data_IF_248101348028
#
_entry.id   IF_248101348028
#
_cell.length_a   1.000
_cell.length_b   1.000
_cell.length_c   1.000
_cell.angle_alpha   90.00
_cell.angle_beta   90.00
_cell.angle_gamma   90.00
#
_symmetry.space_group_name_H-M   'P 1'
#
loop_
_entity.id
_entity.type
_entity.pdbx_description
1 polymer ?
#
# COMPACT_ATOMS: atom_id res chain seq x y z
N UNK A 1 10.71 12.65 -24.37
CA UNK A 1 10.60 11.50 -25.50
C UNK A 1 9.90 10.54 -25.15
N UNK A 2 8.51 11.07 -25.91
CA UNK A 2 7.55 9.89 -25.15
C UNK A 2 7.98 8.29 -25.62
N UNK A 3 7.99 7.80 -24.50
CA UNK A 3 7.81 6.51 -24.36
C UNK A 3 6.77 5.87 -25.04
N UNK A 4 7.63 4.91 -26.41
CA UNK A 4 6.81 4.20 -27.34
C UNK A 4 6.38 3.39 -26.48
N UNK A 5 5.48 2.11 -25.81
CA UNK A 5 5.20 0.92 -25.76
C UNK A 5 4.51 0.71 -26.65
N UNK A 6 5.12 -1.06 -26.95
CA UNK A 6 4.59 -1.88 -27.70
C UNK A 6 4.36 -3.07 -27.34
N UNK A 7 3.29 -3.68 -27.72
CA UNK A 7 2.74 -5.00 -26.86
C UNK A 7 2.76 -5.81 -28.27
N UNK A 8 3.47 -6.97 -27.87
CA UNK A 8 3.50 -8.86 -28.74
C UNK A 8 3.06 -9.29 -28.15
N UNK A 9 1.87 -10.37 -29.28
CA UNK A 9 1.89 -11.47 -29.12
C UNK A 9 2.62 -12.42 -29.57
N UNK A 10 2.65 -13.57 -28.57
CA UNK A 10 4.31 -14.16 -29.11
C UNK A 10 3.08 -15.78 -28.67
N UNK A 11 2.76 -16.34 -30.13
CA UNK A 11 1.95 -17.40 -30.13
C UNK A 11 2.52 -18.36 -31.14
N UNK A 12 4.12 -17.94 -31.29
CA UNK A 12 5.30 -18.28 -32.19
C UNK A 12 6.42 -17.23 -32.74
N UNK A 13 5.77 -16.66 -33.50
CA UNK A 13 6.68 -15.46 -34.39
C UNK A 13 5.70 -14.26 -33.44
N UNK A 14 6.64 -13.08 -32.91
CA UNK A 14 5.99 -12.18 -32.29
C UNK A 14 4.96 -11.31 -33.76
N UNK A 15 3.75 -10.82 -32.98
CA UNK A 15 3.21 -9.85 -33.42
C UNK A 15 3.01 -9.09 -33.28
N UNK A 16 3.20 -7.84 -33.34
CA UNK A 16 3.13 -6.34 -33.15
C UNK A 16 1.63 -6.20 -32.79
N UNK A 17 1.05 -6.23 -31.93
CA UNK A 17 -0.51 -5.74 -31.85
C UNK A 17 -0.59 -4.07 -31.96
N UNK A 18 -1.99 -3.94 -32.86
CA UNK A 18 -1.99 -2.46 -32.65
C UNK A 18 -2.63 -1.56 -31.50
N UNK A 19 -2.33 -0.76 -31.66
CA UNK A 19 -2.51 0.14 -30.28
C UNK A 19 -3.95 0.67 -31.13
N UNK A 20 -5.23 0.35 -30.22
CA UNK A 20 -6.69 1.50 -30.58
C UNK A 20 -6.27 2.33 -29.78
N UNK A 21 -7.45 3.61 -30.08
CA UNK A 21 -7.76 4.65 -29.45
C UNK A 21 -8.59 3.82 -28.36
N UNK A 22 -8.25 4.23 -26.81
CA UNK A 22 -9.52 3.61 -25.87
C UNK A 22 -10.87 3.67 -26.26
N UNK A 23 -11.31 2.93 -25.79
CA UNK A 23 -12.69 3.12 -25.60
C UNK A 23 -13.45 4.34 -24.96
N UNK A 24 -14.30 5.11 -25.27
CA UNK A 24 -14.98 5.81 -24.48
C UNK A 24 -14.79 6.03 -22.93
N UNK A 25 -14.46 7.39 -22.12
CA UNK A 25 -13.73 7.51 -20.95
C UNK A 25 -14.41 7.06 -19.58
N UNK A 26 -15.43 6.91 -20.16
CA UNK A 26 -16.52 6.44 -19.48
C UNK A 26 -16.56 4.46 -18.77
N UNK A 27 -15.68 4.07 -19.37
CA UNK A 27 -15.21 2.59 -19.61
C UNK A 27 -14.07 2.50 -18.74
N UNK A 28 -13.10 3.74 -18.86
CA UNK A 28 -11.57 3.33 -18.10
C UNK A 28 -12.43 3.96 -16.88
N UNK A 29 -13.35 5.19 -16.52
CA UNK A 29 -13.91 5.35 -15.44
C UNK A 29 -14.53 3.81 -14.49
N UNK A 30 -15.41 2.94 -15.17
CA UNK A 30 -15.76 2.24 -14.96
C UNK A 30 -14.54 1.04 -14.86
N UNK A 31 -13.54 0.54 -15.56
CA UNK A 31 -12.79 -0.11 -15.09
C UNK A 31 -11.94 0.35 -13.69
N UNK A 32 -11.53 1.83 -13.52
CA UNK A 32 -10.98 2.25 -12.54
C UNK A 32 -12.16 1.81 -11.05
N UNK A 33 -12.86 1.67 -11.63
CA UNK A 33 -14.10 1.52 -10.44
C UNK A 33 -13.82 0.04 -10.15
N UNK A 34 -13.97 -1.04 -10.93
CA UNK A 34 -14.17 -1.80 -10.56
C UNK A 34 -12.28 -2.42 -10.01
N UNK A 35 -11.41 -2.28 -10.24
CA UNK A 35 -9.97 -2.33 -9.91
C UNK A 35 -9.35 -1.62 -10.17
N UNK A 36 -9.35 -0.69 -8.91
CA UNK A 36 -8.39 0.62 -8.40
C UNK A 36 -7.09 0.34 -8.76
N UNK A 37 -6.43 -0.89 -8.26
CA UNK A 37 -5.51 -1.28 -8.92
C UNK A 37 -4.27 -1.63 -10.15
N UNK A 38 -5.43 -0.65 -11.12
CA UNK A 38 -4.99 -0.22 -12.54
C UNK A 38 -4.54 0.89 -12.34
N UNK A 39 -4.24 1.62 -10.97
CA UNK A 39 -3.61 2.78 -11.04
C UNK A 39 -2.33 2.38 -10.46
N UNK A 40 -2.51 1.65 -9.91
CA UNK A 40 -0.82 1.08 -9.17
C UNK A 40 -1.27 1.25 -7.65
N UNK A 41 -2.28 1.93 -7.09
CA UNK A 41 -2.13 2.04 -5.95
C UNK A 41 -4.05 1.19 -5.53
N UNK A 42 -4.13 0.67 -4.26
CA UNK A 42 -5.42 0.43 -4.11
C UNK A 42 -6.28 1.72 -3.67
N UNK A 43 -7.09 2.01 -4.17
CA UNK A 43 -7.69 2.94 -3.42
C UNK A 43 -9.53 2.89 -3.35
N UNK A 44 -10.16 2.83 -2.43
CA UNK A 44 -11.50 2.75 -1.86
C UNK A 44 -12.09 4.47 -2.50
N UNK A 45 -12.93 4.38 -3.49
CA UNK A 45 -13.41 5.18 -4.54
C UNK A 45 -13.90 6.09 -3.42
N UNK A 46 -14.08 7.51 -3.25
CA UNK A 46 -15.29 7.73 -2.27
C UNK A 46 -16.57 8.64 -3.03
N UNK A 47 -16.45 8.86 -4.14
CA UNK A 47 -17.58 9.24 -5.17
C UNK A 47 -16.62 9.06 -6.90
N UNK A 48 -17.95 9.26 -7.27
CA UNK A 48 -17.90 10.03 -9.17
C UNK A 48 -18.33 11.45 -9.37
N UNK A 49 -17.63 11.77 -10.30
CA UNK A 49 -18.29 13.25 -10.21
C UNK A 49 -18.50 14.40 -9.36
N UNK A 50 -17.64 14.66 -8.17
CA UNK A 50 -17.72 15.18 -7.06
C UNK A 50 -17.81 16.10 -6.78
N UNK A 51 -19.40 16.76 -6.88
CA UNK A 51 -19.29 18.67 -6.67
C UNK A 51 -18.47 19.06 -5.90
N UNK A 52 -17.44 19.93 -6.37
CA UNK A 52 -16.33 20.90 -5.35
C UNK A 52 -17.54 22.21 -5.14
N UNK A 53 -17.14 23.05 -4.07
CA UNK A 53 -17.51 24.38 -3.36
C UNK A 53 -17.41 25.25 -3.95
N UNK A 54 -16.45 25.25 -5.14
CA UNK A 54 -16.50 26.01 -6.48
C UNK A 54 -17.42 25.58 -7.79
N UNK A 55 -18.21 24.99 -7.66
CA UNK A 55 -18.96 24.47 -9.00
C UNK A 55 -18.67 23.54 -9.76
N UNK A 56 -17.37 22.80 -9.81
CA UNK A 56 -16.78 21.84 -10.62
C UNK A 56 -16.93 21.03 -9.95
N UNK A 57 -16.68 19.89 -11.31
CA UNK A 57 -16.86 18.41 -10.83
C UNK A 57 -15.57 17.76 -11.20
N UNK A 58 -15.23 16.64 -9.73
CA UNK A 58 -13.50 15.95 -10.06
C UNK A 58 -14.23 14.35 -10.26
N UNK A 59 -13.54 14.20 -11.57
CA UNK A 59 -14.11 13.02 -12.11
C UNK A 59 -14.17 11.64 -11.11
N UNK A 60 -13.08 11.17 -10.40
CA UNK A 60 -13.39 10.50 -9.47
C UNK A 60 -12.24 11.15 -8.44
N UNK A 61 -12.58 10.68 -6.96
CA UNK A 61 -12.12 10.93 -5.70
C UNK A 61 -12.33 9.57 -5.30
N UNK A 62 -10.75 9.53 -4.89
CA UNK A 62 -10.50 7.88 -3.80
C UNK A 62 -9.69 8.22 -2.81
N UNK A 63 -9.42 7.21 -1.55
CA UNK A 63 -8.71 7.25 -0.43
C UNK A 63 -7.77 5.99 -0.48
N UNK A 64 -7.22 6.56 -0.20
CA UNK A 64 -5.99 5.09 0.07
C UNK A 64 -5.87 4.51 1.53
N UNK A 65 -5.12 3.36 1.77
CA UNK A 65 -5.23 2.68 2.81
C UNK A 65 -4.23 3.60 4.00
N UNK A 66 -3.53 4.57 3.44
CA UNK A 66 -3.02 5.51 4.31
C UNK A 66 -3.79 6.63 4.77
N UNK A 67 -4.73 6.62 4.11
CA UNK A 67 -5.87 8.29 4.62
C UNK A 67 -5.51 9.68 3.77
N UNK A 68 -4.62 9.12 2.37
CA UNK A 68 -4.59 10.21 1.60
C UNK A 68 -5.51 9.87 0.04
N UNK A 69 -6.07 11.16 0.08
CA UNK A 69 -6.81 11.34 -0.73
C UNK A 69 -6.33 11.61 -2.61
N UNK A 70 -6.52 10.49 -3.04
CA UNK A 70 -6.72 10.89 -4.30
C UNK A 70 -7.30 11.81 -5.13
N UNK A 71 -7.17 12.61 -6.21
CA UNK A 71 -7.77 13.16 -7.32
C UNK A 71 -7.57 12.56 -8.39
N UNK A 72 -8.45 11.85 -9.22
CA UNK A 72 -8.02 11.26 -10.45
C UNK A 72 -9.00 12.45 -11.19
N UNK A 73 -8.36 12.49 -12.56
CA UNK A 73 -8.80 13.79 -13.46
C UNK A 73 -8.52 12.97 -14.78
N UNK A 74 -9.58 12.60 -15.19
CA UNK A 74 -9.58 11.93 -16.45
C UNK A 74 -9.35 13.05 -17.79
N UNK A 75 -8.39 12.83 -18.43
CA UNK A 75 -8.04 13.92 -19.56
C UNK A 75 -9.43 13.61 -20.77
N UNK A 76 -10.17 14.26 -20.77
CA UNK A 76 -11.34 14.34 -21.74
C UNK A 76 -11.29 15.92 -22.73
N UNK A 77 -10.62 15.58 -23.94
CA UNK A 77 -10.72 16.44 -25.08
C UNK A 77 -10.16 18.04 -24.76
N UNK A 78 -9.18 17.76 -23.73
CA UNK A 78 -8.86 19.15 -23.37
C UNK A 78 -7.63 19.50 -23.03
N UNK A 79 -6.94 20.74 -23.32
CA UNK A 79 -5.24 21.18 -23.70
C UNK A 79 -4.93 20.75 -21.96
N UNK A 80 -3.54 20.28 -22.76
CA UNK A 80 -2.83 19.78 -21.29
C UNK A 80 -2.31 20.66 -20.86
N UNK A 81 -2.75 22.39 -20.90
CA UNK A 81 -2.35 23.27 -19.67
C UNK A 81 -4.64 23.23 -18.54
N UNK A 82 -5.78 23.07 -19.37
CA UNK A 82 -6.77 23.01 -18.81
C UNK A 82 -6.75 21.87 -18.15
N UNK A 83 -6.08 20.83 -18.07
CA UNK A 83 -6.46 19.86 -16.97
C UNK A 83 -5.40 19.79 -16.00
N UNK A 84 -4.14 20.57 -16.33
CA UNK A 84 -3.15 20.83 -14.84
C UNK A 84 -3.92 21.63 -14.47
N UNK A 85 -5.02 22.94 -15.26
CA UNK A 85 -5.21 23.95 -14.29
C UNK A 85 -6.38 23.58 -12.84
N UNK A 86 -7.21 22.86 -13.87
CA UNK A 86 -8.24 22.29 -12.72
C UNK A 86 -8.26 21.09 -11.77
N UNK A 87 -7.07 20.12 -12.49
CA UNK A 87 -6.31 19.22 -11.42
C UNK A 87 -5.52 20.25 -10.12
N UNK A 88 -4.83 21.11 -10.13
CA UNK A 88 -4.35 22.34 -9.13
C UNK A 88 -5.69 22.92 -8.73
N UNK A 89 -6.50 23.61 -8.98
CA UNK A 89 -7.97 24.18 -8.54
C UNK A 89 -8.59 22.91 -7.33
N UNK A 90 -8.97 22.00 -8.02
CA UNK A 90 -9.45 20.45 -7.09
C UNK A 90 -8.11 20.37 -5.85
N UNK A 91 -6.80 20.27 -5.61
CA UNK A 91 -5.91 19.77 -5.15
C UNK A 91 -6.24 21.42 -3.84
N UNK A 92 -6.73 22.66 -4.17
CA UNK A 92 -6.79 23.57 -3.56
C UNK A 92 -7.71 23.07 -2.50
N UNK A 93 -9.07 22.81 -3.04
CA UNK A 93 -10.23 22.53 -2.59
C UNK A 93 -10.03 21.57 -1.40
N UNK A 94 -9.40 19.95 -2.06
CA UNK A 94 -9.09 18.81 -1.40
C UNK A 94 -8.02 19.09 -0.58
N UNK A 95 -7.55 20.32 -0.54
CA UNK A 95 -6.81 20.22 0.70
C UNK A 95 -7.50 20.94 2.30
N UNK A 96 -8.43 21.39 1.98
CA UNK A 96 -9.36 21.97 2.89
C UNK A 96 -10.61 20.94 3.67
N UNK A 97 -10.35 19.79 3.00
CA UNK A 97 -11.42 19.19 3.64
C UNK A 97 -10.48 18.30 4.80
N UNK A 98 -11.88 18.57 5.58
CA UNK A 98 -11.80 17.39 7.19
C UNK A 98 -12.20 16.08 7.17
N UNK A 99 -11.81 15.23 8.10
CA UNK A 99 -12.04 14.16 8.19
C UNK A 99 -13.52 13.71 8.15
N UNK A 100 -14.11 14.82 8.47
CA UNK A 100 -15.69 14.67 8.95
C UNK A 100 -16.16 15.46 7.30
N UNK A 101 -15.77 16.09 6.37
CA UNK A 101 -16.10 16.52 5.26
C UNK A 101 -15.85 15.08 4.06
N UNK A 102 -14.80 14.43 4.52
CA UNK A 102 -14.82 13.36 3.52
C UNK A 102 -15.79 12.24 3.64
N UNK A 103 -16.08 11.76 5.00
CA UNK A 103 -16.99 10.84 5.25
C UNK A 103 -18.50 11.52 5.10
N UNK A 104 -18.48 13.20 5.23
CA UNK A 104 -20.08 13.62 4.34
C UNK A 104 -19.84 13.45 3.02
N UNK A 105 -19.05 13.62 2.58
CA UNK A 105 -18.91 13.12 0.71
C UNK A 105 -19.28 11.79 0.29
N UNK A 106 -18.25 10.45 0.91
CA UNK A 106 -18.80 9.62 1.07
C UNK A 106 -20.30 9.11 1.17
N UNK A 107 -20.82 10.09 2.13
CA UNK A 107 -22.00 9.12 2.70
C UNK A 107 -23.28 9.95 1.84
N UNK A 108 -22.57 10.94 1.02
CA UNK A 108 -23.59 11.48 -0.32
C UNK A 108 -23.67 10.70 -1.39
N UNK A 109 -22.62 9.94 -1.65
CA UNK A 109 -22.42 9.14 -3.05
C UNK A 109 -22.80 7.60 -2.56
N UNK A 110 -22.83 7.24 -1.67
CA UNK A 110 -23.30 5.79 -1.14
C UNK A 110 -24.21 5.79 0.64
N UNK A 111 -25.16 6.14 0.25
CA UNK A 111 -26.50 6.38 1.19
C UNK A 111 -26.23 5.14 1.69
N UNK A 112 -25.97 4.08 1.37
CA UNK A 112 -26.69 3.16 1.93
C UNK A 112 -25.39 2.39 2.81
N UNK A 113 -24.27 3.04 2.78
CA UNK A 113 -23.17 1.90 3.24
C UNK A 113 -21.86 2.74 4.30
N UNK A 114 -21.65 2.38 5.32
CA UNK A 114 -20.54 3.26 5.97
C UNK A 114 -19.27 3.07 5.57
N UNK A 115 -19.01 4.18 5.84
CA UNK A 115 -17.33 4.42 5.41
C UNK A 115 -16.27 3.82 6.24
N UNK A 116 -16.39 3.48 7.12
CA UNK A 116 -15.27 2.50 8.06
C UNK A 116 -15.26 1.02 7.67
N UNK A 117 -16.72 0.98 7.68
CA UNK A 117 -17.09 -0.54 7.40
C UNK A 117 -16.31 -0.93 6.14
N UNK A 118 -16.72 0.04 4.89
CA UNK A 118 -16.18 -0.46 3.62
C UNK A 118 -14.40 -0.15 3.32
N UNK A 119 -14.11 0.81 4.26
CA UNK A 119 -12.65 1.25 4.19
C UNK A 119 -12.30 -0.37 4.78
N UNK A 120 -12.68 -0.76 6.00
CA UNK A 120 -11.96 -1.85 6.45
C UNK A 120 -12.22 -3.57 5.14
N UNK A 121 -13.51 -3.64 4.99
CA UNK A 121 -13.51 -4.08 3.96
C UNK A 121 -12.39 -4.62 2.56
N UNK A 122 -12.19 -2.95 1.75
CA UNK A 122 -11.50 -2.64 0.98
C UNK A 122 -9.79 -2.19 1.57
N UNK A 123 -9.86 -2.60 2.75
CA UNK A 123 -7.88 -2.13 2.71
C UNK A 123 -7.85 -3.03 4.12
N UNK A 124 -8.31 -3.96 4.72
CA UNK A 124 -8.64 -4.85 5.82
C UNK A 124 -8.17 -4.17 7.50
N UNK A 125 -8.20 -3.02 7.06
CA UNK A 125 -7.89 -2.37 8.13
C UNK A 125 -8.83 -1.17 9.00
N UNK A 126 -8.99 -0.38 10.00
CA UNK A 126 -10.23 0.85 10.30
C UNK A 126 -9.40 1.90 9.66
N UNK A 127 -10.13 3.15 9.24
CA UNK A 127 -9.71 4.16 8.62
C UNK A 127 -8.50 5.32 9.60
N UNK A 128 -7.36 5.32 9.35
CA UNK A 128 -6.65 6.13 10.43
C UNK A 128 -7.80 7.53 10.77
N UNK A 129 -7.24 7.63 11.96
CA UNK A 129 -8.04 8.64 13.16
C UNK A 129 -7.75 10.25 12.52
N UNK A 130 -6.89 10.50 11.48
CA UNK A 130 -7.01 12.09 10.76
C UNK A 130 -6.40 11.36 9.07
N UNK A 131 -7.82 11.73 8.43
CA UNK A 131 -7.59 11.48 7.21
C UNK A 131 -7.37 12.95 6.03
N UNK A 132 -6.84 13.02 4.76
CA UNK A 132 -6.31 13.76 4.21
C UNK A 132 -5.20 14.91 4.78
N UNK A 133 -4.14 14.16 5.68
CA UNK A 133 -3.03 14.78 5.93
C UNK A 133 -1.89 14.93 4.60
N UNK A 134 -2.38 14.09 3.61
CA UNK A 134 -1.73 14.52 2.10
C UNK A 134 -2.70 13.96 1.26
N UNK A 135 -2.65 14.58 -0.03
CA UNK A 135 -3.26 14.07 -1.43
C UNK A 135 -2.66 14.43 -2.72
N UNK A 136 -3.16 13.40 -3.27
CA UNK A 136 -2.03 13.25 -4.61
C UNK A 136 -3.24 13.58 -5.97
N UNK A 137 -2.62 14.01 -6.33
CA UNK A 137 -3.43 14.52 -7.94
C UNK A 137 -2.89 13.75 -9.16
N UNK A 138 -3.81 13.33 -9.78
CA UNK A 138 -3.04 12.22 -11.06
C UNK A 138 -3.86 12.28 -12.31
N UNK A 139 -3.31 12.72 -13.53
CA UNK A 139 -4.13 12.86 -14.29
C UNK A 139 -4.23 11.64 -15.64
N UNK A 140 -5.74 11.32 -15.61
CA UNK A 140 -5.39 9.69 -16.48
C UNK A 140 -5.93 10.04 -17.82
N UNK A 141 -4.86 9.57 -18.46
CA UNK A 141 -5.22 9.73 -19.81
C UNK A 141 -4.82 8.96 -21.22
N UNK A 142 -5.13 8.94 -22.33
CA UNK A 142 -4.95 7.70 -23.28
C UNK A 142 -4.16 8.02 -23.81
N UNK A 143 -2.79 8.86 -23.76
CA UNK A 143 -1.28 9.00 -24.26
C UNK A 143 -1.08 10.32 -23.42
N UNK A 144 0.45 10.35 -23.41
CA UNK A 144 1.28 11.43 -23.24
C UNK A 144 1.33 12.21 -24.36
N UNK A 145 1.10 13.46 -23.72
CA UNK A 145 1.72 14.49 -24.78
C UNK A 145 2.99 15.46 -24.11
N UNK A 146 3.42 16.04 -25.27
CA UNK A 146 5.01 16.62 -24.52
C UNK A 146 4.54 17.74 -23.96
N UNK A 147 3.42 18.33 -23.78
CA UNK A 147 2.87 19.34 -22.97
C UNK A 147 2.87 18.94 -21.09
N UNK A 148 1.91 17.98 -21.66
CA UNK A 148 1.83 17.39 -19.87
C UNK A 148 2.67 16.70 -19.38
N UNK A 149 3.51 16.35 -19.76
CA UNK A 149 5.12 15.76 -19.70
C UNK A 149 5.54 16.91 -18.74
N UNK A 150 5.97 18.00 -20.27
CA UNK A 150 6.87 19.38 -19.42
C UNK A 150 5.98 19.82 -17.98
N UNK A 151 5.10 20.14 -18.08
CA UNK A 151 4.33 20.88 -16.81
C UNK A 151 4.35 20.21 -15.78
N UNK A 152 4.20 18.67 -15.90
CA UNK A 152 3.99 17.39 -14.36
C UNK A 152 4.93 17.42 -13.89
N UNK A 153 5.96 17.16 -14.69
CA UNK A 153 7.29 17.19 -14.72
C UNK A 153 8.68 18.33 -13.67
N UNK A 154 7.94 19.73 -14.47
CA UNK A 154 8.11 20.86 -14.12
C UNK A 154 7.45 21.15 -12.57
N UNK A 155 6.27 20.66 -11.99
CA UNK A 155 5.39 21.07 -11.06
C UNK A 155 5.83 20.17 -9.99
N UNK A 156 6.58 18.83 -10.21
CA UNK A 156 6.74 17.46 -9.42
C UNK A 156 8.03 17.61 -9.02
N UNK A 157 8.78 17.81 -9.91
CA UNK A 157 10.19 17.63 -9.84
C UNK A 157 11.01 19.30 -8.98
N UNK A 158 10.56 20.56 -9.48
CA UNK A 158 11.29 21.56 -9.07
C UNK A 158 10.22 22.24 -7.66
N UNK A 159 8.77 21.90 -7.72
CA UNK A 159 8.08 22.52 -6.54
C UNK A 159 7.37 21.76 -5.76
N UNK A 160 7.98 20.04 -6.01
CA UNK A 160 6.95 18.77 -4.98
C UNK A 160 5.88 19.10 -4.91
N UNK A 161 4.62 19.77 -6.05
CA UNK A 161 3.34 19.24 -6.28
C UNK A 161 3.37 18.06 -6.15
N UNK A 162 2.11 17.23 -6.09
CA UNK A 162 2.08 15.95 -5.47
C UNK A 162 1.16 15.63 -7.03
N UNK A 163 1.43 16.32 -7.55
CA UNK A 163 1.20 15.56 -9.23
C UNK A 163 1.79 14.69 -10.10
N UNK A 164 0.86 13.83 -10.52
CA UNK A 164 1.46 12.73 -11.93
C UNK A 164 0.14 12.34 -12.44
N UNK A 165 1.06 11.60 -13.53
CA UNK A 165 0.03 11.53 -15.00
C UNK A 165 0.29 9.66 -15.19
N UNK A 166 -0.62 9.05 -15.37
CA UNK A 166 -1.14 7.79 -15.65
C UNK A 166 -1.31 7.58 -17.06
N UNK A 167 -1.03 6.64 -17.97
CA UNK A 167 -1.27 6.11 -19.22
C UNK A 167 -1.93 5.03 -20.01
N UNK A 168 -3.13 5.32 -20.19
CA UNK A 168 -3.73 3.85 -20.64
C UNK A 168 -3.53 3.15 -22.17
N UNK A 169 -2.80 2.42 -22.66
CA UNK A 169 -3.11 2.71 -23.64
C UNK A 169 -3.66 0.40 -24.04
N UNK A 170 -4.42 0.67 -25.33
CA UNK A 170 -5.33 -0.20 -25.52
C UNK A 170 -4.95 -1.00 -27.03
N UNK A 171 -4.91 -2.58 -25.99
CA UNK A 171 -5.07 -3.36 -27.67
C UNK A 171 -5.96 -4.04 -27.89
N UNK A 172 -6.29 -4.38 -29.14
CA UNK A 172 -6.91 -5.54 -29.84
C UNK A 172 -6.45 -6.24 -30.19
N UNK A 173 -7.37 -7.93 -30.28
CA UNK A 173 -6.79 -9.19 -30.84
C UNK A 173 -7.61 -10.16 -31.03
N UNK A 174 -8.09 -9.74 -31.98
CA UNK A 174 -9.73 -10.51 -32.23
C UNK A 174 -10.53 -9.89 -31.21
N UNK A 175 -11.05 -10.88 -30.60
CA UNK A 175 -12.12 -10.83 -29.51
C UNK A 175 -11.47 -10.69 -27.99
N UNK A 176 -10.05 -10.68 -28.12
CA UNK A 176 -9.39 -10.02 -27.15
C UNK A 176 -8.71 -9.00 -26.77
N UNK A 177 -8.87 -8.12 -25.95
CA UNK A 177 -8.73 -6.86 -25.28
C UNK A 177 -7.55 -6.78 -24.11
N UNK A 178 -6.60 -5.75 -24.22
CA UNK A 178 -5.66 -5.65 -23.45
C UNK A 178 -5.39 -4.12 -23.08
N UNK A 179 -5.24 -3.73 -21.69
CA UNK A 179 -5.05 -2.69 -21.30
C UNK A 179 -3.56 -2.28 -20.86
N UNK A 180 -2.72 -1.66 -21.01
CA UNK A 180 -1.48 -1.74 -20.30
C UNK A 180 -1.34 -0.04 -19.92
N UNK A 181 -0.71 -0.30 -18.51
CA UNK A 181 -0.51 1.31 -17.48
C UNK A 181 1.02 1.32 -17.96
N UNK A 182 0.96 2.78 -17.91
CA UNK A 182 2.31 3.88 -17.85
C UNK A 182 2.46 4.71 -17.11
N UNK A 183 3.25 4.81 -16.05
CA UNK A 183 3.38 6.33 -15.18
C UNK A 183 4.52 7.19 -16.24
N UNK A 184 4.10 8.76 -15.48
CA UNK A 184 5.18 9.68 -16.33
C UNK A 184 6.31 9.62 -15.42
N UNK A 185 6.16 9.58 -14.41
CA UNK A 185 7.29 9.65 -12.99
C UNK A 185 7.09 7.84 -12.56
N UNK A 186 7.92 7.31 -12.15
CA UNK A 186 7.92 6.02 -11.73
C UNK A 186 8.29 6.09 -9.43
N UNK A 187 7.41 6.13 -9.35
CA UNK A 187 7.47 6.59 -7.98
C UNK A 187 8.28 5.65 -7.10
N UNK A 188 8.46 4.09 -8.06
CA UNK A 188 9.74 3.32 -7.68
C UNK A 188 11.71 3.70 -7.89
N UNK A 189 11.41 4.70 -8.61
CA UNK A 189 12.89 5.00 -8.78
C UNK A 189 13.13 6.46 -7.69
N UNK A 190 12.03 6.97 -7.27
CA UNK A 190 12.91 8.55 -6.42
C UNK A 190 12.46 8.15 -5.15
N UNK A 191 12.66 7.35 -4.36
CA UNK A 191 13.41 6.83 -2.71
C UNK A 191 15.29 6.75 -2.73
N UNK A 192 15.61 6.88 -3.71
CA UNK A 192 17.14 7.28 -3.87
C UNK A 192 17.78 8.21 -4.20
N UNK A 193 17.04 9.68 -3.95
CA UNK A 193 18.03 10.57 -3.66
C UNK A 193 17.32 11.84 -3.27
N UNK A 194 17.78 12.09 -2.31
CA UNK A 194 17.32 13.50 -1.67
C UNK A 194 16.94 13.59 -0.10
N UNK A 195 18.31 13.55 0.49
CA UNK A 195 18.53 14.25 1.85
C UNK A 195 17.99 16.11 1.90
N UNK A 196 17.94 16.14 3.09
CA UNK A 196 17.49 17.61 3.49
C UNK A 196 16.16 18.58 3.06
N UNK A 197 15.41 18.60 4.51
CA UNK A 197 14.85 19.93 5.29
C UNK A 197 14.07 20.73 4.00
N UNK A 198 12.57 20.21 4.73
CA UNK A 198 11.49 21.17 4.20
C UNK A 198 10.37 20.94 5.12
N UNK A 199 10.18 22.20 6.02
CA UNK A 199 9.26 22.21 6.94
C UNK A 199 7.84 22.13 6.53
N UNK A 200 7.14 21.16 6.29
CA UNK A 200 5.28 21.11 6.57
C UNK A 200 5.01 20.55 7.44
N UNK A 201 4.35 20.90 7.97
CA UNK A 201 3.67 20.54 9.27
C UNK A 201 2.75 19.21 8.78
N UNK A 202 3.09 18.00 8.59
CA UNK A 202 2.12 16.95 7.86
C UNK A 202 3.16 16.11 9.26
N UNK A 203 2.35 15.57 10.04
CA UNK A 203 2.90 14.65 10.98
C UNK A 203 3.38 13.04 11.21
N UNK A 204 3.51 12.80 9.34
CA UNK A 204 4.30 11.02 9.42
C UNK A 204 5.12 11.36 7.99
N UNK A 205 6.45 10.99 8.46
CA UNK A 205 7.52 11.46 7.74
C UNK A 205 7.14 10.13 6.23
N UNK A 206 7.57 10.61 5.39
CA UNK A 206 7.17 9.04 4.22
C UNK A 206 7.70 8.59 3.89
N UNK A 207 7.38 7.22 3.49
CA UNK A 207 7.68 5.72 3.89
C UNK A 207 8.82 5.78 2.99
N UNK A 208 9.87 4.79 3.46
CA UNK A 208 11.60 5.08 2.56
C UNK A 208 11.77 3.65 1.34
N UNK A 209 10.18 3.34 1.55
CA UNK A 209 9.96 2.16 0.04
C UNK A 209 10.30 0.73 0.48
N UNK A 210 10.76 0.53 1.88
CA UNK A 210 11.65 -1.04 2.21
C UNK A 210 10.98 -1.23 4.03
N UNK A 211 11.06 -0.10 4.28
CA UNK A 211 10.97 -0.62 6.17
C UNK A 211 9.60 -0.94 6.46
N UNK A 212 9.15 -2.05 6.89
CA UNK A 212 7.88 -2.30 7.44
C UNK A 212 7.51 -2.70 9.02
N UNK A 213 6.68 -2.18 9.81
CA UNK A 213 6.76 -2.46 11.02
C UNK A 213 5.80 -4.27 11.16
N UNK A 214 6.07 -4.97 12.13
CA UNK A 214 5.35 -5.81 12.28
C UNK A 214 5.26 -6.44 13.72
N UNK A 215 3.71 -6.53 14.01
CA UNK A 215 2.91 -6.71 15.32
C UNK A 215 3.22 -7.98 15.70
N UNK A 216 4.01 -8.48 16.83
CA UNK A 216 4.18 -9.98 16.88
C UNK A 216 3.32 -10.19 17.80
N UNK A 217 2.23 -10.65 17.89
CA UNK A 217 1.30 -11.12 18.88
C UNK A 217 1.65 -12.12 20.06
N UNK A 218 2.65 -12.22 21.01
CA UNK A 218 2.98 -13.07 21.66
C UNK A 218 2.13 -13.12 23.15
N UNK A 219 1.33 -14.40 23.51
CA UNK A 219 0.37 -14.01 24.53
C UNK A 219 0.93 -15.43 25.26
N UNK A 220 0.08 -15.48 27.02
CA UNK A 220 0.31 -16.93 26.97
C UNK A 220 -0.11 -17.87 26.58
N UNK A 221 0.15 -19.02 26.02
CA UNK A 221 -0.45 -20.48 25.43
C UNK A 221 -0.92 -20.03 23.70
N UNK A 222 -0.22 -18.71 23.07
CA UNK A 222 -0.13 -18.80 22.06
C UNK A 222 0.96 -18.30 21.26
N UNK A 223 1.59 -17.50 20.31
CA UNK A 223 2.62 -17.20 19.73
C UNK A 223 3.73 -17.53 20.50
N UNK A 224 4.67 -17.89 20.49
CA UNK A 224 5.93 -17.98 21.18
C UNK A 224 7.03 -17.20 20.20
N UNK A 225 7.50 -15.83 20.88
CA UNK A 225 8.82 -15.18 19.72
C UNK A 225 10.23 -15.71 19.86
N UNK A 226 10.21 -16.72 20.60
CA UNK A 226 11.76 -18.03 20.81
C UNK A 226 11.26 -18.77 19.77
N UNK A 227 10.75 -19.23 19.55
CA UNK A 227 9.88 -20.17 17.70
C UNK A 227 10.36 -19.11 16.85
N UNK A 228 9.48 -18.12 16.76
CA UNK A 228 9.87 -17.00 15.62
C UNK A 228 11.22 -16.60 15.68
N UNK A 229 12.23 -16.41 16.54
CA UNK A 229 13.24 -16.22 16.57
C UNK A 229 14.03 -17.56 16.31
N UNK A 230 14.21 -18.43 16.15
CA UNK A 230 14.67 -19.82 16.43
C UNK A 230 14.74 -20.29 14.48
N UNK A 231 13.09 -20.25 14.27
CA UNK A 231 12.83 -20.79 12.91
C UNK A 231 12.90 -19.66 11.59
N UNK A 232 13.11 -18.56 12.13
CA UNK A 232 13.28 -17.16 11.04
C UNK A 232 11.54 -17.03 10.47
N UNK A 233 10.60 -16.74 11.38
CA UNK A 233 9.35 -16.38 10.69
C UNK A 233 8.28 -15.20 11.58
N UNK A 234 7.70 -14.45 11.35
CA UNK A 234 6.77 -13.91 11.72
C UNK A 234 5.40 -14.56 11.46
N UNK A 235 4.23 -14.60 12.22
CA UNK A 235 2.85 -14.89 12.02
C UNK A 235 1.85 -14.28 12.44
N UNK A 236 0.46 -13.99 12.19
CA UNK A 236 -0.87 -13.57 12.48
C UNK A 236 -1.78 -14.38 11.83
N UNK A 237 -2.65 -14.47 12.66
CA UNK A 237 -3.83 -15.41 12.83
C UNK A 237 -4.94 -15.18 13.00
N UNK A 238 -6.27 -16.18 14.05
CA UNK A 238 -7.16 -15.85 14.68
C UNK A 238 -8.37 -15.42 14.30
N UNK A 239 -8.21 -14.88 13.05
CA UNK A 239 -9.36 -13.69 11.82
C UNK A 239 -8.64 -13.34 11.25
N UNK A 240 -9.10 -13.40 9.80
CA UNK A 240 -9.12 -12.16 8.47
C UNK A 240 -8.14 -11.04 9.19
N UNK A 241 -8.85 -10.09 9.88
CA UNK A 241 -8.53 -8.74 10.88
C UNK A 241 -7.00 -8.95 11.15
N UNK A 242 -6.19 -9.89 11.61
CA UNK A 242 -5.06 -9.99 12.36
C UNK A 242 -4.10 -10.78 10.87
N UNK A 243 -4.77 -11.78 9.93
CA UNK A 243 -4.19 -12.01 8.89
C UNK A 243 -3.81 -11.36 7.71
N UNK A 244 -4.82 -10.94 7.05
CA UNK A 244 -4.98 -9.57 6.13
C UNK A 244 -3.41 -8.61 6.12
N UNK A 245 -2.96 -8.11 7.27
CA UNK A 245 -2.36 -6.77 6.78
C UNK A 245 -1.15 -7.65 7.16
N UNK A 246 -0.49 -8.68 7.61
CA UNK A 246 0.76 -9.88 7.49
C UNK A 246 0.82 -10.15 6.17
N UNK A 247 -0.28 -10.71 5.40
CA UNK A 247 -0.66 -11.12 4.19
C UNK A 247 0.25 -9.73 3.25
N UNK A 248 -0.16 -9.03 3.43
CA UNK A 248 0.84 -7.73 2.32
C UNK A 248 2.16 -7.42 2.51
N UNK A 249 3.02 -8.09 3.14
CA UNK A 249 4.48 -8.16 3.58
C UNK A 249 4.66 -8.74 1.71
N UNK A 250 5.60 -7.44 1.10
CA UNK A 250 6.28 -8.33 0.25
C UNK A 250 7.61 -8.64 0.31
N UNK A 251 8.03 -9.48 -0.75
CA UNK A 251 9.29 -10.07 -0.62
C UNK A 251 9.80 -9.62 -0.70
N UNK A 252 11.26 -9.33 -0.01
CA UNK A 252 12.43 -8.54 0.32
C UNK A 252 12.06 -7.33 1.01
N UNK A 253 11.15 -7.16 1.68
CA UNK A 253 10.51 -5.92 2.74
C UNK A 253 11.62 -6.56 3.62
N UNK A 254 12.02 -5.22 4.60
CA UNK A 254 12.95 -5.10 5.65
C UNK A 254 11.85 -5.06 7.28
N UNK A 255 12.13 -5.81 7.62
CA UNK A 255 10.61 -5.92 8.76
C UNK A 255 11.24 -5.59 9.61
N UNK A 256 10.69 -5.02 10.90
CA UNK A 256 11.04 -4.03 12.27
C UNK A 256 9.97 -4.85 13.14
N UNK A 257 10.02 -6.02 13.54
CA UNK A 257 9.34 -7.08 14.69
C UNK A 257 9.12 -6.19 15.90
N UNK A 258 7.91 -6.34 16.16
CA UNK A 258 7.65 -5.06 17.35
C UNK A 258 6.74 -6.40 18.23
N UNK A 259 7.21 -6.68 19.63
CA UNK A 259 6.00 -7.47 20.64
C UNK A 259 5.58 -6.36 21.33
N UNK A 260 3.92 -6.38 21.17
CA UNK A 260 3.11 -5.62 22.40
C UNK A 260 3.39 -6.04 23.79
N UNK A 261 2.97 -5.21 24.81
CA UNK A 261 2.57 -5.73 25.90
C UNK A 261 3.73 -5.13 26.88
N UNK A 262 3.82 -6.23 28.15
CA UNK A 262 5.09 -5.77 29.27
C UNK A 262 6.02 -6.64 29.19
N UNK A 263 7.46 -7.39 28.86
CA UNK A 263 7.60 -5.92 27.93
C UNK A 263 7.59 -5.85 26.75
N UNK A 264 7.42 -4.58 26.37
CA UNK A 264 7.05 -4.39 25.28
C UNK A 264 8.77 -3.43 24.38
N UNK A 265 8.74 -3.99 23.23
CA UNK A 265 9.89 -3.75 22.32
C UNK A 265 10.08 -3.76 20.83
N UNK A 266 11.07 -3.42 20.08
CA UNK A 266 11.39 -3.88 18.73
C UNK A 266 12.38 -4.95 18.87
N UNK A 267 11.99 -6.01 18.76
CA UNK A 267 13.04 -7.31 19.30
C UNK A 267 13.77 -7.62 18.08
N UNK A 268 13.37 -7.48 16.63
CA UNK A 268 14.24 -8.38 15.31
C UNK A 268 13.93 -7.56 14.53
N UNK A 269 14.76 -7.61 13.30
CA UNK A 269 14.93 -7.03 12.08
C UNK A 269 15.46 -8.25 11.33
N UNK A 270 14.83 -8.16 9.97
CA UNK A 270 15.49 -9.31 8.94
C UNK A 270 14.59 -8.76 7.72
N UNK A 271 14.75 -9.52 6.44
CA UNK A 271 14.29 -9.63 5.27
C UNK A 271 13.56 -10.60 4.87
N UNK A 272 11.87 -10.22 4.58
CA UNK A 272 10.98 -11.43 3.90
C UNK A 272 11.60 -12.15 3.10
N UNK A 273 11.72 -13.70 3.60
CA UNK A 273 12.51 -14.58 2.65
C UNK A 273 11.13 -15.52 2.02
N UNK A 274 10.22 -15.58 2.43
CA UNK A 274 8.96 -16.11 1.59
C UNK A 274 7.66 -15.25 2.07
N UNK A 275 6.56 -15.45 1.35
CA UNK A 275 5.37 -13.97 1.53
C UNK A 275 4.73 -15.00 2.62
N UNK A 276 3.34 -14.31 2.90
CA UNK A 276 2.45 -15.25 4.16
C UNK A 276 1.88 -16.40 3.14
N UNK A 277 1.71 -17.19 3.88
CA UNK A 277 0.77 -18.54 3.21
C UNK A 277 0.46 -19.21 5.00
N UNK A 278 -0.82 -20.08 4.46
CA UNK A 278 -1.18 -20.98 6.00
C UNK A 278 -0.23 -21.61 6.75
N UNK A 279 -0.30 -21.52 7.59
CA UNK A 279 0.90 -22.17 8.90
C UNK A 279 1.27 -24.14 8.35
N UNK A 280 0.50 -24.56 7.83
CA UNK A 280 0.55 -26.04 7.11
C UNK A 280 1.25 -25.75 6.15
N UNK A 281 0.88 -25.18 5.06
CA UNK A 281 1.67 -24.98 3.58
C UNK A 281 3.14 -24.15 3.89
N UNK A 282 3.34 -23.27 5.20
CA UNK A 282 4.65 -22.31 5.31
C UNK A 282 6.10 -23.49 5.35
N UNK A 283 6.90 -22.89 4.87
CA UNK A 283 8.20 -23.64 4.42
C UNK A 283 9.21 -22.70 5.31
N UNK A 284 10.14 -22.94 6.15
CA UNK A 284 11.70 -22.12 6.95
C UNK A 284 12.56 -23.04 6.84
N UNK A 285 13.56 -22.28 6.47
CA UNK A 285 15.38 -22.42 6.63
C UNK A 285 15.48 -22.71 7.61
N UNK A 286 16.19 -23.88 8.00
CA UNK A 286 17.00 -23.84 9.10
C UNK A 286 18.34 -24.93 8.72
N UNK A 287 19.12 -23.99 8.85
CA UNK A 287 20.93 -24.59 8.56
C UNK A 287 20.58 -24.78 6.78
N UNK A 288 19.96 -24.40 6.44
CA UNK A 288 19.85 -24.18 5.07
C UNK A 288 18.87 -25.21 4.25
N UNK A 289 17.88 -25.97 5.14
CA UNK A 289 17.28 -26.85 4.39
C UNK A 289 16.04 -26.30 5.27
N UNK A 290 15.62 -26.53 4.18
CA UNK A 290 13.84 -26.16 3.81
C UNK A 290 12.90 -27.48 4.90
N UNK A 291 12.29 -27.07 5.42
CA UNK A 291 11.74 -27.76 6.53
C UNK A 291 9.83 -26.63 6.85
N UNK A 292 9.09 -28.28 7.22
CA UNK A 292 7.81 -27.49 7.21
C UNK A 292 7.42 -26.87 8.57
N UNK A 293 6.59 -26.00 8.41
CA UNK A 293 6.16 -25.46 9.92
C UNK A 293 5.54 -26.88 10.74
N UNK A 294 4.63 -27.04 9.96
CA UNK A 294 3.76 -28.00 10.59
C UNK A 294 4.85 -29.53 11.45
N UNK A 295 6.40 -29.53 11.12
CA UNK A 295 7.14 -30.60 11.52
C UNK A 295 7.97 -29.92 12.44
N UNK A 296 7.66 -28.53 12.67
CA UNK A 296 8.97 -28.02 13.55
C UNK A 296 8.49 -28.29 15.33
N UNK A 297 9.05 -28.35 16.05
CA UNK A 297 8.56 -27.97 17.33
C UNK A 297 8.78 -26.94 18.14
N UNK A 298 7.59 -26.90 18.08
CA UNK A 298 7.09 -25.01 18.55
C UNK A 298 7.19 -25.39 19.91
N UNK A 299 7.07 -24.30 20.74
CA UNK A 299 7.24 -24.10 21.69
C UNK A 299 5.25 -23.18 22.15
N UNK A 300 5.45 -22.30 21.27
CA UNK A 300 3.58 -22.26 21.13
C UNK A 300 2.81 -22.52 20.32
N UNK A 301 1.32 -22.24 20.49
CA UNK A 301 0.35 -22.84 20.10
C UNK A 301 0.13 -21.55 18.54
N UNK A 302 -0.19 -22.85 17.49
CA UNK A 302 -0.50 -21.23 16.16
C UNK A 302 -1.90 -22.17 15.36
N UNK A 303 -2.61 -23.29 15.64
CA UNK A 303 -3.69 -23.82 15.46
C UNK A 303 -4.78 -22.71 15.79
N UNK A 304 -5.78 -22.81 15.62
CA UNK A 304 -6.76 -21.79 16.26
C UNK A 304 -8.51 -23.00 15.60
N UNK A 305 -9.20 -23.54 16.33
CA UNK A 305 -9.87 -24.17 16.70
C UNK A 305 -11.00 -23.52 16.41
N UNK A 306 -12.09 -23.73 15.61
CA UNK A 306 -12.71 -23.28 14.87
C UNK A 306 -14.58 -24.04 15.95
N UNK A 307 -15.09 -23.07 16.69
CA UNK A 307 -15.88 -23.68 17.01
C UNK A 307 -17.14 -23.74 15.87
N UNK A 308 -17.95 -25.14 15.77
CA UNK A 308 -18.40 -25.86 14.66
C UNK A 308 -19.84 -25.19 13.89
N UNK A 309 -19.83 -23.84 14.47
CA UNK A 309 -20.75 -23.22 13.66
C UNK A 309 -19.75 -22.26 12.32
N UNK A 310 -19.71 -22.77 11.54
CA UNK A 310 -19.03 -22.53 9.74
C UNK A 310 -19.22 -21.19 9.84
N UNK A 311 -18.79 -20.08 10.25
CA UNK A 311 -19.34 -18.70 9.79
C UNK A 311 -18.38 -17.98 8.41
N UNK A 312 -17.68 -18.94 7.94
CA UNK A 312 -17.24 -18.51 6.89
C UNK A 312 -15.55 -17.80 7.07
N UNK A 313 -15.10 -17.39 8.23
CA UNK A 313 -14.35 -17.08 8.55
C UNK A 313 -12.58 -17.59 8.34
N UNK A 314 -11.59 -17.09 7.66
CA UNK A 314 -10.60 -17.17 8.05
C UNK A 314 -9.76 -17.45 9.22
N UNK A 315 -9.97 -18.58 9.87
CA UNK A 315 -9.53 -17.96 11.26
C UNK A 315 -7.74 -18.79 11.61
N UNK A 316 -7.06 -19.06 10.27
CA UNK A 316 -5.56 -19.94 10.32
C UNK A 316 -4.70 -18.86 10.30
N UNK A 317 -3.58 -19.26 11.09
CA UNK A 317 -2.27 -19.01 11.32
C UNK A 317 -1.32 -18.37 9.58
N UNK A 318 -1.65 -17.49 9.37
CA UNK A 318 -0.01 -17.19 8.33
C UNK A 318 1.08 -17.08 8.79
N UNK A 319 2.04 -17.47 8.13
CA UNK A 319 3.53 -17.32 8.63
C UNK A 319 4.04 -16.79 7.20
N UNK A 320 4.69 -15.63 7.79
CA UNK A 320 5.85 -15.08 6.93
C UNK A 320 6.99 -15.73 7.06
N UNK A 321 7.82 -16.37 6.22
CA UNK A 321 9.23 -16.35 6.24
C UNK A 321 10.48 -15.22 6.44
N UNK A 322 11.15 -15.35 8.02
CA UNK A 322 12.21 -14.34 7.67
C UNK A 322 13.36 -14.89 8.09
N UNK A 323 14.32 -13.82 7.12
CA UNK A 323 15.49 -14.00 7.30
C UNK A 323 16.34 -12.86 8.12
N UNK A 324 16.20 -13.07 9.26
CA UNK A 324 16.81 -12.35 10.46
C UNK A 324 18.21 -11.86 10.47
N UNK A 325 18.25 -10.28 10.19
CA UNK A 325 19.46 -10.06 10.51
C UNK A 325 20.07 -10.02 11.66
N UNK A 326 19.09 -9.50 12.90
CA UNK A 326 19.12 -9.86 14.38
C UNK A 326 18.23 -10.10 14.82
N UNK A 327 18.23 -10.80 16.03
CA UNK A 327 17.01 -11.00 16.70
C UNK A 327 17.81 -10.75 18.59
N UNK A 328 17.18 -10.74 19.58
CA UNK A 328 17.07 -10.02 20.70
C UNK A 328 15.88 -10.97 21.62
N UNK A 329 16.42 -11.65 22.65
CA UNK A 329 15.50 -11.84 23.56
C UNK A 329 14.39 -10.89 24.10
N UNK A 330 13.31 -11.26 24.50
CA UNK A 330 11.37 -10.48 24.63
C UNK A 330 12.16 -9.51 25.64
N UNK A 331 13.62 -9.65 26.72
CA UNK A 331 13.59 -8.99 27.89
C UNK A 331 14.52 -7.89 27.38
N UNK A 332 14.94 -7.95 26.20
CA UNK A 332 16.04 -6.75 25.67
C UNK A 332 15.69 -6.53 24.59
N UNK A 333 14.35 -6.38 24.24
CA UNK A 333 13.31 -5.04 23.15
C UNK A 333 13.70 -3.46 23.81
N UNK A 334 13.97 -3.04 22.71
CA UNK A 334 14.33 -1.96 22.31
C UNK A 334 12.93 -1.15 22.60
N UNK A 335 12.39 -0.27 23.66
CA UNK A 335 11.76 0.74 23.53
C UNK A 335 11.95 2.03 24.13
N UNK A 336 11.12 2.84 23.91
CA UNK A 336 11.54 4.02 24.31
C UNK A 336 10.03 5.08 23.84
N UNK A 337 10.13 6.17 24.81
CA UNK A 337 8.66 6.99 24.45
C UNK A 337 9.01 7.80 23.39
N UNK A 338 8.02 7.86 22.32
CA UNK A 338 8.14 8.23 21.08
C UNK A 338 8.40 7.28 19.94
N UNK A 339 8.71 6.26 19.92
CA UNK A 339 8.85 4.98 19.07
C UNK A 339 7.40 4.98 18.61
N UNK A 340 7.23 4.42 17.76
CA UNK A 340 6.19 4.20 16.56
C UNK A 340 5.74 2.50 17.19
N UNK A 341 4.30 2.29 17.35
CA UNK A 341 3.58 1.31 17.81
C UNK A 341 2.57 1.52 17.15
N UNK A 342 2.05 -0.23 15.93
CA UNK A 342 0.34 -0.07 15.99
C UNK A 342 -0.36 -1.45 16.13
N UNK A 343 -1.36 -1.70 16.33
CA UNK A 343 -2.16 -2.37 16.78
C UNK A 343 -2.38 -3.80 15.44
N UNK A 344 -2.34 -3.18 14.32
CA UNK A 344 -2.01 -3.97 13.07
C UNK A 344 -1.30 -5.47 12.68
N UNK A 345 -1.26 -5.87 12.55
CA UNK A 345 0.11 -7.25 12.50
C UNK A 345 1.39 -7.09 11.36
N UNK A 346 0.80 -6.37 10.56
CA UNK A 346 1.96 -5.64 9.57
C UNK A 346 1.48 -4.01 9.12
N UNK A 347 2.42 -2.97 9.05
CA UNK A 347 2.36 -1.97 8.06
C UNK A 347 3.45 -1.50 8.26
N UNK A 348 3.38 -0.21 7.20
CA UNK A 348 4.26 0.34 6.34
C UNK A 348 5.49 1.38 7.87
N UNK A 349 6.45 1.32 8.04
CA UNK A 349 7.14 1.60 8.90
C UNK A 349 8.00 3.02 8.95
N UNK A 350 7.25 4.38 8.66
CA UNK A 350 7.37 5.76 8.27
C UNK A 350 8.54 6.19 9.46
N UNK A 351 8.61 5.81 10.87
CA UNK A 351 9.03 6.87 11.43
C UNK A 351 10.49 6.64 11.60
N UNK A 352 11.42 7.50 10.92
CA UNK A 352 12.63 7.46 11.06
C UNK A 352 12.99 7.52 12.34
N UNK A 353 12.07 8.57 13.35
CA UNK A 353 13.15 8.50 14.41
C UNK A 353 13.33 6.65 15.24
N UNK A 354 12.13 5.83 14.77
CA UNK A 354 12.07 4.57 15.14
C UNK A 354 12.97 4.14 14.48
N UNK A 355 13.30 3.87 13.17
CA UNK A 355 13.91 3.29 12.57
C UNK A 355 15.69 3.88 13.19
N UNK A 356 15.93 4.45 13.02
CA UNK A 356 17.34 5.19 13.80
C UNK A 356 17.40 4.36 14.60
N UNK A 357 16.36 4.75 16.22
CA UNK A 357 16.56 3.89 17.61
C UNK A 357 16.80 2.47 17.49
N UNK A 358 16.53 1.95 16.97
CA UNK A 358 16.58 0.65 16.66
C UNK A 358 17.13 -0.09 15.63
N UNK A 359 18.01 0.99 14.70
CA UNK A 359 19.09 0.34 14.03
C UNK A 359 20.49 0.47 14.46
N UNK A 360 20.33 1.77 15.22
CA UNK A 360 21.70 1.59 16.73
C UNK A 360 21.75 1.14 17.63
N UNK A 361 20.10 0.67 18.24
CA UNK A 361 20.54 -0.49 19.49
C UNK A 361 21.26 -1.27 18.66
N UNK A 362 20.61 -2.23 17.68
CA UNK A 362 20.90 -3.37 16.62
C UNK A 362 22.01 -2.95 16.13
N UNK A 363 23.02 -2.16 16.10
CA UNK A 363 24.24 -1.24 15.49
C UNK A 363 24.28 -2.65 14.05
N UNK A 364 23.18 -1.82 13.19
CA UNK A 364 22.62 -2.17 11.72
C UNK A 364 23.42 -1.33 10.73
N UNK A 365 24.18 -1.82 10.35
CA UNK A 365 24.74 -0.80 8.83
C UNK A 365 23.89 -0.12 8.07
N UNK A 366 23.86 1.59 7.49
CA UNK A 366 22.87 1.71 7.40
C UNK A 366 22.81 1.98 5.87
#
# INVERSE_FOLDING_TARGET
>A
MGLELGLWRVDGSPIKLASSALPLESQLETMIEQDSSLLGSDLLLIGRQVLTDFGKLIDLLGIDVDGTVHVLELKRDRTPRDVVAQLLDYGSWVQSLTNSAIREIWQANNPTLVFDVQFAEKFGEAPPDQLNQSHELTIVASGLDTSTERIVTYLRATHRVPINAVFFRYFVDGDRTYLARTWLIDDTKETQTSGKTGNTTGTTAPWNGVDWYVSFGEEAGGRSWDDARKYGFVSAGGGDWYSRTLRNLPLGARVFTFIPGNPRGYVGVGTVAAIAVPAADALVEIDGIQSKFSELTLAGNYEHVTDDGDDGKDLREYVVTVAWELTVPRSDGVWQAGMFANQHSACKLRSQFTIDAVSKAFALEG
#
